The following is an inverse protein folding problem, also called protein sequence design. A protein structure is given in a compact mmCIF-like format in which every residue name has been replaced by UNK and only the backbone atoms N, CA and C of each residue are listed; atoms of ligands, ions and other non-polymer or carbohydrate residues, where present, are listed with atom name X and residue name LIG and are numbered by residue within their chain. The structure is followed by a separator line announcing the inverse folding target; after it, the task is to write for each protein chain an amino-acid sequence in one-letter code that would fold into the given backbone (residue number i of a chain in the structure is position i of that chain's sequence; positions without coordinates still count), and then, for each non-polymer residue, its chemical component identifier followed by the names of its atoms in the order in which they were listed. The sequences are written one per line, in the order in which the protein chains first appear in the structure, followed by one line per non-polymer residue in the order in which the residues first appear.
data_IF_496592415394
#
_entry.id   IF_496592415394
#
_cell.length_a   1.000
_cell.length_b   1.000
_cell.length_c   1.000
_cell.angle_alpha   90.00
_cell.angle_beta   90.00
_cell.angle_gamma   90.00
#
_symmetry.space_group_name_H-M   'P 1'
#
loop_
_entity.id
_entity.type
_entity.pdbx_description
1 polymer ?
2 non-polymer ?
3 non-polymer ?
4 non-polymer ?
5 water ?
#
# COMPACT_ATOMS: atom_id res chain seq x y z
N UNK A 3 -4.94 -4.01 32.62
CA UNK A 3 -5.37 -3.98 31.21
C UNK A 3 -5.13 -2.62 30.59
N UNK A 4 -4.34 -1.77 31.21
CA UNK A 4 -3.91 -0.50 30.62
C UNK A 4 -2.43 -0.59 30.38
N UNK A 5 -2.05 -0.32 29.15
CA UNK A 5 -0.65 -0.36 28.73
C UNK A 5 -0.08 1.05 28.80
N UNK A 6 0.93 1.20 29.66
CA UNK A 6 1.51 2.50 29.90
C UNK A 6 2.99 2.56 29.48
N UNK A 7 3.54 1.47 29.00
CA UNK A 7 4.96 1.34 28.69
C UNK A 7 5.17 0.08 27.85
N UNK A 8 6.36 -0.04 27.26
CA UNK A 8 6.66 -1.24 26.49
C UNK A 8 6.60 -2.43 27.43
N UNK A 9 6.98 -2.35 28.68
CA UNK A 9 6.91 -3.53 29.54
C UNK A 9 5.46 -3.88 29.90
N UNK A 10 4.55 -2.96 30.03
CA UNK A 10 3.14 -3.30 30.32
C UNK A 10 2.55 -4.13 29.22
N UNK A 11 3.07 -3.99 27.99
CA UNK A 11 2.44 -4.61 26.85
C UNK A 11 2.41 -6.11 26.90
N UNK A 12 3.38 -6.68 27.62
CA UNK A 12 3.41 -8.13 27.72
C UNK A 12 2.41 -8.67 28.70
N UNK A 13 1.75 -7.79 29.48
CA UNK A 13 0.88 -8.26 30.55
C UNK A 13 -0.61 -8.11 30.27
N UNK A 14 -1.03 -8.21 29.03
CA UNK A 14 -2.44 -8.06 28.69
C UNK A 14 -3.20 -9.37 28.53
N UNK A 15 -2.58 -10.52 28.77
CA UNK A 15 -3.36 -11.77 28.63
C UNK A 15 -4.43 -11.84 29.64
N UNK A 16 -5.63 -12.15 29.21
CA UNK A 16 -6.80 -12.19 30.05
C UNK A 16 -7.72 -11.03 29.87
N UNK A 17 -7.19 -9.92 29.28
CA UNK A 17 -8.01 -8.75 29.07
C UNK A 17 -8.84 -8.85 27.81
N UNK A 18 -10.15 -8.58 27.92
CA UNK A 18 -10.95 -8.40 26.71
C UNK A 18 -11.09 -6.92 26.33
N UNK A 19 -10.70 -5.99 27.23
CA UNK A 19 -10.73 -4.56 26.95
C UNK A 19 -9.38 -4.03 27.39
N UNK A 20 -8.53 -3.66 26.43
CA UNK A 20 -7.20 -3.14 26.68
C UNK A 20 -7.21 -1.63 26.37
N UNK A 21 -6.64 -0.82 27.23
CA UNK A 21 -6.45 0.58 26.94
C UNK A 21 -4.97 0.83 26.69
N UNK A 22 -4.70 1.40 25.53
CA UNK A 22 -3.31 1.70 25.15
C UNK A 22 -3.14 3.20 25.42
N UNK A 23 -2.47 3.53 26.53
CA UNK A 23 -2.21 4.94 26.84
C UNK A 23 -1.09 5.50 25.93
N UNK A 24 -0.99 6.82 25.96
CA UNK A 24 0.13 7.53 25.24
C UNK A 24 1.40 7.44 26.10
N UNK A 25 2.53 7.27 25.38
CA UNK A 25 3.87 7.20 25.99
C UNK A 25 4.88 7.22 24.87
N UNK A 26 6.16 7.33 25.26
CA UNK A 26 7.26 7.19 24.31
C UNK A 26 7.80 5.79 24.35
N UNK A 27 8.02 5.18 23.18
CA UNK A 27 8.77 3.93 23.06
C UNK A 27 10.26 4.34 23.01
N UNK A 28 11.02 3.99 24.02
CA UNK A 28 12.43 4.47 24.08
C UNK A 28 13.24 3.84 23.01
N UNK A 29 14.40 4.52 22.74
CA UNK A 29 15.42 3.95 21.85
C UNK A 29 15.70 2.50 22.23
N UNK A 30 15.85 1.64 21.23
CA UNK A 30 16.27 0.26 21.50
C UNK A 30 15.15 -0.63 21.97
N UNK A 31 13.87 -0.16 21.92
CA UNK A 31 12.72 -0.97 22.34
C UNK A 31 11.68 -1.07 21.23
N UNK A 32 10.85 -2.11 21.32
CA UNK A 32 9.70 -2.20 20.44
C UNK A 32 8.44 -2.38 21.27
N UNK A 33 7.30 -2.12 20.65
CA UNK A 33 5.97 -2.24 21.31
C UNK A 33 5.25 -3.38 20.62
N UNK A 34 5.05 -4.45 21.38
CA UNK A 34 4.45 -5.70 20.85
C UNK A 34 3.21 -6.03 21.66
N UNK A 35 2.08 -6.16 20.95
CA UNK A 35 0.82 -6.53 21.58
C UNK A 35 0.29 -7.82 20.99
N UNK A 36 -0.01 -8.79 21.90
CA UNK A 36 -0.60 -10.06 21.51
C UNK A 36 -1.91 -10.22 22.27
N UNK A 37 -2.95 -9.52 21.87
CA UNK A 37 -4.19 -9.52 22.70
C UNK A 37 -4.93 -10.85 22.59
N UNK A 38 -5.78 -11.06 23.63
CA UNK A 38 -6.68 -12.21 23.61
C UNK A 38 -7.57 -12.19 22.38
N UNK A 39 -8.01 -13.39 21.99
CA UNK A 39 -9.02 -13.50 20.91
C UNK A 39 -10.19 -12.57 21.14
N UNK A 40 -10.56 -11.77 20.14
CA UNK A 40 -11.72 -10.92 20.23
C UNK A 40 -11.56 -9.70 21.08
N UNK A 41 -10.35 -9.39 21.59
CA UNK A 41 -10.23 -8.24 22.49
C UNK A 41 -10.44 -6.93 21.73
N UNK A 42 -10.95 -5.95 22.47
CA UNK A 42 -10.98 -4.56 22.00
C UNK A 42 -9.75 -3.87 22.59
N UNK A 43 -8.98 -3.20 21.73
CA UNK A 43 -7.83 -2.39 22.15
C UNK A 43 -8.16 -0.98 21.75
N UNK A 44 -8.24 -0.07 22.74
CA UNK A 44 -8.60 1.31 22.51
C UNK A 44 -7.44 2.21 22.83
N UNK A 45 -7.03 3.05 21.87
CA UNK A 45 -5.99 4.01 22.13
C UNK A 45 -6.52 5.22 22.87
N UNK A 46 -5.79 5.63 23.90
CA UNK A 46 -6.19 6.78 24.75
C UNK A 46 -5.14 7.87 24.70
N UNK A 47 -4.07 7.72 23.95
CA UNK A 47 -3.05 8.75 23.79
C UNK A 47 -2.20 8.42 22.57
N UNK A 48 -1.30 9.36 22.27
CA UNK A 48 -0.39 9.18 21.13
C UNK A 48 0.88 8.45 21.61
N UNK A 49 1.44 7.64 20.70
CA UNK A 49 2.68 6.89 21.01
C UNK A 49 3.78 7.40 20.11
N UNK A 50 4.81 7.93 20.74
CA UNK A 50 5.96 8.53 20.01
C UNK A 50 7.15 7.61 20.11
N UNK A 51 7.86 7.42 19.00
CA UNK A 51 8.99 6.47 18.97
C UNK A 51 10.28 7.28 18.89
N UNK A 52 11.06 7.27 19.98
CA UNK A 52 12.35 7.97 19.98
C UNK A 52 13.23 7.43 18.88
N UNK A 53 14.16 8.26 18.40
CA UNK A 53 15.07 7.81 17.34
C UNK A 53 15.81 6.54 17.81
N UNK A 54 15.82 5.53 16.93
CA UNK A 54 16.29 4.20 17.30
C UNK A 54 17.20 3.63 16.22
N UNK A 55 18.02 2.68 16.62
CA UNK A 55 18.88 1.94 15.70
C UNK A 55 18.28 0.59 15.38
N UNK A 56 17.19 0.17 15.99
CA UNK A 56 16.60 -1.13 15.68
C UNK A 56 16.05 -1.23 14.28
N UNK A 57 16.04 -2.45 13.76
CA UNK A 57 15.22 -2.74 12.61
C UNK A 57 13.73 -2.69 12.99
N UNK A 58 12.90 -2.36 12.04
CA UNK A 58 11.47 -2.50 12.24
C UNK A 58 11.06 -3.96 12.13
N UNK A 59 9.79 -4.26 12.46
CA UNK A 59 8.80 -3.29 12.87
C UNK A 59 9.02 -2.79 14.29
N UNK A 60 8.66 -1.49 14.52
CA UNK A 60 8.79 -0.93 15.87
C UNK A 60 7.51 -1.17 16.69
N UNK A 61 6.40 -1.46 16.02
CA UNK A 61 5.13 -1.80 16.65
C UNK A 61 4.59 -3.02 15.94
N UNK A 62 4.24 -4.06 16.67
CA UNK A 62 3.60 -5.26 16.10
C UNK A 62 2.36 -5.59 16.93
N UNK A 63 1.25 -5.80 16.26
CA UNK A 63 0.05 -6.33 16.92
C UNK A 63 -0.39 -7.54 16.12
N UNK A 64 -0.66 -8.63 16.87
CA UNK A 64 -1.02 -9.91 16.26
C UNK A 64 -2.10 -10.52 17.10
N UNK A 65 -3.27 -10.78 16.52
CA UNK A 65 -4.34 -11.45 17.27
C UNK A 65 -5.47 -11.80 16.29
N UNK A 66 -6.47 -12.46 16.85
CA UNK A 66 -7.59 -13.01 16.10
C UNK A 66 -8.85 -12.23 16.48
N UNK A 67 -9.53 -11.65 15.49
CA UNK A 67 -10.79 -10.94 15.75
C UNK A 67 -10.61 -9.71 16.60
N UNK A 68 -9.44 -9.04 16.49
CA UNK A 68 -9.18 -7.85 17.30
C UNK A 68 -10.05 -6.69 16.83
N UNK A 69 -10.52 -5.90 17.80
CA UNK A 69 -11.27 -4.67 17.50
C UNK A 69 -10.39 -3.52 18.01
N UNK A 70 -9.68 -2.85 17.09
CA UNK A 70 -8.75 -1.78 17.46
C UNK A 70 -9.40 -0.46 17.20
N UNK A 71 -9.59 0.33 18.27
CA UNK A 71 -10.33 1.57 18.24
C UNK A 71 -9.32 2.68 18.48
N UNK A 72 -8.96 3.39 17.42
CA UNK A 72 -7.86 4.35 17.49
C UNK A 72 -8.19 5.66 18.14
N UNK A 73 -9.48 6.07 18.07
CA UNK A 73 -9.92 7.35 18.68
C UNK A 73 -9.03 8.50 18.16
N UNK A 74 -8.62 8.43 16.89
CA UNK A 74 -7.87 9.46 16.18
C UNK A 74 -6.48 9.74 16.78
N UNK A 75 -5.95 8.78 17.55
CA UNK A 75 -4.59 8.95 18.07
C UNK A 75 -3.53 8.60 17.04
N UNK A 76 -2.29 8.95 17.40
CA UNK A 76 -1.14 8.96 16.47
C UNK A 76 -0.04 8.05 16.96
N UNK A 77 0.52 7.29 16.02
CA UNK A 77 1.84 6.63 16.16
C UNK A 77 2.84 7.53 15.43
N UNK A 78 3.73 8.18 16.17
CA UNK A 78 4.67 9.17 15.61
C UNK A 78 6.06 8.52 15.45
N UNK A 79 6.46 8.33 14.21
CA UNK A 79 7.70 7.66 13.89
C UNK A 79 8.91 8.56 13.83
N UNK A 80 8.77 9.88 14.04
CA UNK A 80 9.93 10.77 14.01
C UNK A 80 10.72 10.64 12.70
N UNK A 81 10.00 10.47 11.60
CA UNK A 81 10.69 10.11 10.33
C UNK A 81 11.71 11.14 9.88
N UNK A 82 11.48 12.44 10.13
CA UNK A 82 12.42 13.45 9.66
C UNK A 82 13.79 13.32 10.32
N UNK A 83 13.91 12.58 11.43
CA UNK A 83 15.22 12.33 12.01
C UNK A 83 16.03 11.31 11.23
N UNK A 84 15.39 10.64 10.29
CA UNK A 84 16.07 9.61 9.47
C UNK A 84 16.15 10.01 8.00
N UNK A 85 15.10 10.68 7.47
CA UNK A 85 14.99 10.86 6.01
C UNK A 85 16.22 11.54 5.45
N UNK A 86 16.67 10.99 4.31
CA UNK A 86 17.89 11.51 3.67
C UNK A 86 17.78 11.42 2.14
N UNK A 87 16.61 11.22 1.60
CA UNK A 87 16.39 11.09 0.17
C UNK A 87 16.62 9.69 -0.36
N UNK A 88 17.17 8.77 0.44
CA UNK A 88 17.58 7.45 -0.06
C UNK A 88 16.70 6.32 0.49
N UNK A 89 15.89 6.60 1.50
CA UNK A 89 14.96 5.52 1.95
C UNK A 89 15.71 4.27 2.32
N UNK A 90 15.11 3.14 1.93
CA UNK A 90 15.67 1.83 2.26
C UNK A 90 16.59 1.36 1.16
N UNK A 91 16.91 2.25 0.18
CA UNK A 91 17.84 1.87 -0.87
C UNK A 91 19.28 2.01 -0.36
N UNK A 92 19.57 3.00 0.46
CA UNK A 92 20.93 3.35 0.83
C UNK A 92 20.86 4.39 1.93
N UNK A 93 21.97 4.97 2.30
CA UNK A 93 21.98 6.08 3.25
C UNK A 93 21.79 5.61 4.67
N UNK A 94 21.14 6.49 5.43
CA UNK A 94 20.91 6.22 6.86
C UNK A 94 20.01 4.96 7.02
N UNK A 95 20.22 4.26 8.14
CA UNK A 95 19.28 3.18 8.47
C UNK A 95 17.89 3.72 8.68
N UNK A 96 16.89 3.09 8.10
CA UNK A 96 15.49 3.44 8.32
C UNK A 96 14.78 2.26 9.00
N UNK A 97 14.29 2.34 10.24
CA UNK A 97 13.49 1.25 10.77
C UNK A 97 12.23 1.06 9.91
N UNK A 98 12.04 -0.16 9.41
CA UNK A 98 10.90 -0.40 8.53
C UNK A 98 10.51 -1.86 8.58
N UNK A 99 9.25 -2.19 8.35
CA UNK A 99 8.12 -1.24 8.37
C UNK A 99 8.03 -0.61 9.76
N UNK A 100 7.21 0.45 9.87
CA UNK A 100 7.00 1.07 11.18
C UNK A 100 6.08 0.20 12.02
N UNK A 101 4.85 -0.02 11.49
CA UNK A 101 3.86 -0.88 12.13
C UNK A 101 3.72 -2.18 11.35
N UNK A 102 3.44 -3.25 12.10
CA UNK A 102 3.08 -4.56 11.52
C UNK A 102 1.79 -5.02 12.17
N UNK A 103 0.81 -5.37 11.33
CA UNK A 103 -0.52 -5.85 11.77
C UNK A 103 -0.73 -7.24 11.19
N UNK A 104 -0.95 -8.23 12.07
CA UNK A 104 -1.11 -9.61 11.71
C UNK A 104 -2.40 -10.17 12.30
N UNK A 105 -2.91 -11.23 11.71
CA UNK A 105 -4.05 -11.95 12.25
C UNK A 105 -5.35 -11.50 11.57
N UNK A 106 -6.31 -11.03 12.38
CA UNK A 106 -7.61 -10.66 11.82
C UNK A 106 -8.28 -9.67 12.76
N UNK A 107 -9.38 -9.10 12.25
CA UNK A 107 -10.17 -8.14 12.99
C UNK A 107 -10.40 -6.87 12.21
N UNK A 108 -10.62 -5.78 12.94
CA UNK A 108 -10.96 -4.47 12.39
C UNK A 108 -10.17 -3.41 13.12
N UNK A 109 -9.43 -2.60 12.38
CA UNK A 109 -8.56 -1.55 12.88
C UNK A 109 -9.07 -0.23 12.36
N UNK A 110 -9.39 0.71 13.28
CA UNK A 110 -10.05 1.95 12.84
C UNK A 110 -9.42 3.19 13.42
N UNK A 111 -9.42 4.25 12.60
CA UNK A 111 -9.34 5.63 13.09
C UNK A 111 -8.13 5.90 13.94
N UNK A 112 -6.93 5.61 13.36
CA UNK A 112 -5.69 6.14 13.93
C UNK A 112 -4.83 6.66 12.78
N UNK A 113 -3.76 7.35 13.18
CA UNK A 113 -2.83 7.96 12.22
C UNK A 113 -1.43 7.46 12.50
N UNK A 114 -0.73 7.16 11.41
CA UNK A 114 0.73 7.00 11.42
C UNK A 114 1.31 8.29 10.90
N UNK A 115 2.11 8.94 11.74
CA UNK A 115 2.69 10.25 11.40
C UNK A 115 4.20 10.06 11.18
N UNK A 116 4.70 10.46 10.02
CA UNK A 116 6.14 10.50 9.78
C UNK A 116 6.84 9.16 10.07
N UNK A 117 6.42 8.12 9.33
CA UNK A 117 7.17 6.88 9.38
C UNK A 117 8.59 7.10 8.84
N UNK A 118 9.59 6.36 9.39
CA UNK A 118 10.96 6.47 8.83
C UNK A 118 10.99 6.08 7.36
N UNK A 119 10.29 5.02 6.99
CA UNK A 119 10.20 4.57 5.58
C UNK A 119 8.81 3.91 5.47
N UNK A 120 8.75 2.62 5.13
CA UNK A 120 7.45 2.02 4.87
C UNK A 120 6.61 2.05 6.15
N UNK A 121 5.32 2.46 6.00
CA UNK A 121 4.51 2.77 7.19
C UNK A 121 3.85 1.54 7.79
N UNK A 122 2.89 0.94 7.10
CA UNK A 122 2.09 -0.17 7.69
C UNK A 122 2.24 -1.43 6.83
N UNK A 123 2.80 -2.47 7.45
CA UNK A 123 2.90 -3.79 6.83
C UNK A 123 1.75 -4.67 7.33
N UNK A 124 1.04 -5.28 6.40
CA UNK A 124 -0.15 -6.06 6.68
C UNK A 124 0.10 -7.50 6.33
N UNK A 125 -0.12 -8.39 7.28
CA UNK A 125 -0.11 -9.83 7.02
C UNK A 125 0.93 -10.58 7.80
N UNK A 126 0.82 -11.89 7.85
CA UNK A 126 -0.30 -12.68 7.27
C UNK A 126 -1.54 -12.58 8.14
N UNK A 127 -2.62 -13.10 7.57
CA UNK A 127 -3.93 -13.09 8.25
C UNK A 127 -4.38 -14.55 8.56
N UNK A 128 -5.33 -14.60 9.52
CA UNK A 128 -5.97 -15.88 9.86
C UNK A 128 -7.46 -15.83 9.62
N UNK A 129 -8.00 -14.75 9.12
CA UNK A 129 -9.41 -14.52 8.85
C UNK A 129 -9.48 -13.11 8.25
N UNK A 130 -10.68 -12.54 8.06
CA UNK A 130 -10.69 -11.24 7.40
C UNK A 130 -10.05 -10.17 8.29
N UNK A 131 -9.31 -9.26 7.64
CA UNK A 131 -8.65 -8.14 8.29
C UNK A 131 -9.07 -6.85 7.58
N UNK A 132 -9.65 -5.93 8.33
CA UNK A 132 -10.13 -4.66 7.79
C UNK A 132 -9.39 -3.54 8.44
N UNK A 133 -8.85 -2.63 7.62
CA UNK A 133 -8.24 -1.38 8.08
C UNK A 133 -9.14 -0.25 7.55
N UNK A 134 -9.65 0.59 8.45
CA UNK A 134 -10.73 1.52 8.08
C UNK A 134 -10.47 2.87 8.71
N UNK A 135 -10.30 3.90 7.88
CA UNK A 135 -10.19 5.26 8.43
C UNK A 135 -8.84 5.54 9.04
N UNK A 136 -7.79 4.93 8.50
CA UNK A 136 -6.41 5.15 8.93
C UNK A 136 -5.79 6.22 8.04
N UNK A 137 -5.05 7.13 8.68
CA UNK A 137 -4.29 8.14 7.93
C UNK A 137 -2.80 7.83 8.05
N UNK A 138 -2.10 7.76 6.93
CA UNK A 138 -0.62 7.75 6.93
C UNK A 138 -0.24 9.16 6.48
N UNK A 139 0.17 9.99 7.45
CA UNK A 139 0.57 11.35 7.15
C UNK A 139 2.10 11.42 7.17
N UNK A 140 2.68 11.26 5.95
CA UNK A 140 4.07 11.46 5.72
C UNK A 140 4.30 12.71 4.85
N UNK A 141 3.36 13.65 4.88
CA UNK A 141 3.47 14.85 4.04
C UNK A 141 4.80 15.60 4.28
N UNK A 142 5.29 15.65 5.54
CA UNK A 142 6.53 16.34 5.82
C UNK A 142 7.67 15.79 4.99
N UNK A 143 7.58 14.54 4.56
CA UNK A 143 8.62 13.91 3.71
C UNK A 143 8.75 14.56 2.33
N UNK A 144 7.80 15.39 1.92
CA UNK A 144 7.92 16.06 0.64
C UNK A 144 9.02 17.08 0.66
N UNK A 145 9.32 17.66 1.82
CA UNK A 145 10.30 18.78 1.93
C UNK A 145 11.65 18.30 1.47
N UNK A 146 12.20 18.97 0.42
CA UNK A 146 13.47 18.63 -0.18
C UNK A 146 13.48 17.17 -0.65
N UNK A 147 12.30 16.58 -0.92
CA UNK A 147 12.25 15.21 -1.40
C UNK A 147 13.06 14.26 -0.50
N UNK A 148 13.04 14.54 0.82
CA UNK A 148 13.83 13.67 1.70
C UNK A 148 13.10 12.38 2.07
N UNK A 149 11.78 12.40 2.21
CA UNK A 149 11.07 11.15 2.49
C UNK A 149 11.17 10.22 1.29
N UNK A 150 11.29 8.93 1.56
CA UNK A 150 11.54 7.99 0.46
C UNK A 150 11.11 6.58 0.93
N UNK A 151 10.54 5.78 0.02
CA UNK A 151 10.09 4.44 0.38
C UNK A 151 9.06 4.50 1.53
N UNK A 152 8.26 5.57 1.55
CA UNK A 152 7.26 5.79 2.60
C UNK A 152 5.91 5.19 2.23
N UNK A 153 5.94 3.93 1.78
CA UNK A 153 4.71 3.24 1.37
C UNK A 153 3.65 3.34 2.47
N UNK A 154 2.40 3.59 2.06
CA UNK A 154 1.32 3.65 3.06
C UNK A 154 1.02 2.27 3.67
N UNK A 155 0.63 1.37 2.78
CA UNK A 155 0.27 0.00 3.18
C UNK A 155 1.01 -0.97 2.25
N UNK A 156 1.77 -1.90 2.85
CA UNK A 156 2.39 -3.02 2.10
C UNK A 156 1.67 -4.28 2.52
N UNK A 157 1.04 -4.95 1.56
CA UNK A 157 0.17 -6.08 1.87
C UNK A 157 0.72 -7.36 1.29
N UNK A 158 0.95 -8.34 2.18
CA UNK A 158 1.28 -9.75 1.82
C UNK A 158 0.35 -10.61 2.68
N UNK A 159 -0.85 -10.85 2.17
CA UNK A 159 -1.90 -11.40 3.05
C UNK A 159 -3.11 -11.73 2.18
N UNK A 160 -3.91 -12.67 2.71
CA UNK A 160 -5.23 -12.96 2.14
C UNK A 160 -6.32 -12.21 2.88
N UNK A 161 -7.45 -11.97 2.19
CA UNK A 161 -8.67 -11.58 2.89
C UNK A 161 -8.54 -10.27 3.66
N UNK A 162 -8.07 -9.25 2.94
CA UNK A 162 -7.85 -7.91 3.49
C UNK A 162 -8.74 -6.89 2.82
N UNK A 163 -9.30 -5.97 3.62
CA UNK A 163 -9.98 -4.81 3.11
C UNK A 163 -9.34 -3.56 3.74
N UNK A 164 -8.96 -2.59 2.92
CA UNK A 164 -8.45 -1.32 3.36
C UNK A 164 -9.37 -0.25 2.77
N UNK A 165 -10.06 0.50 3.64
CA UNK A 165 -11.11 1.40 3.13
C UNK A 165 -11.09 2.68 3.94
N UNK A 166 -11.53 3.77 3.27
CA UNK A 166 -11.71 5.05 3.95
C UNK A 166 -10.38 5.58 4.55
N UNK A 167 -9.26 5.20 3.98
CA UNK A 167 -7.95 5.65 4.48
C UNK A 167 -7.44 6.82 3.67
N UNK A 168 -6.42 7.48 4.23
CA UNK A 168 -5.80 8.65 3.61
C UNK A 168 -4.28 8.45 3.68
N UNK A 169 -3.59 8.58 2.55
CA UNK A 169 -2.13 8.45 2.54
C UNK A 169 -1.51 9.63 1.83
N UNK A 170 -0.63 10.34 2.52
CA UNK A 170 0.14 11.46 2.00
C UNK A 170 1.61 11.05 2.14
N UNK A 171 2.27 10.75 1.02
CA UNK A 171 3.59 10.12 1.14
C UNK A 171 4.41 10.35 -0.12
N UNK A 172 5.48 9.53 -0.27
CA UNK A 172 6.46 9.69 -1.35
C UNK A 172 6.66 8.38 -2.11
N UNK A 173 5.82 7.38 -1.89
CA UNK A 173 5.95 6.11 -2.61
C UNK A 173 4.55 5.52 -2.75
N UNK A 174 4.47 4.22 -3.01
CA UNK A 174 3.15 3.62 -3.27
C UNK A 174 2.19 3.96 -2.13
N UNK A 175 0.97 4.33 -2.50
CA UNK A 175 -0.10 4.50 -1.52
C UNK A 175 -0.40 3.16 -0.82
N UNK A 176 -0.54 2.16 -1.68
CA UNK A 176 -0.61 0.74 -1.31
C UNK A 176 0.28 0.01 -2.31
N UNK A 177 0.97 -1.03 -1.80
CA UNK A 177 1.63 -2.01 -2.67
C UNK A 177 1.11 -3.39 -2.22
N UNK A 178 0.40 -4.06 -3.14
CA UNK A 178 -0.10 -5.40 -2.88
C UNK A 178 0.92 -6.36 -3.47
N UNK A 179 1.65 -7.05 -2.56
CA UNK A 179 2.80 -7.84 -2.97
C UNK A 179 2.55 -9.35 -3.02
N UNK A 180 1.53 -9.83 -2.33
CA UNK A 180 1.21 -11.25 -2.31
C UNK A 180 -0.18 -11.40 -1.69
N UNK A 181 -0.95 -12.38 -2.15
CA UNK A 181 -2.20 -12.73 -1.49
C UNK A 181 -3.41 -12.69 -2.41
N UNK A 182 -4.48 -13.29 -1.88
CA UNK A 182 -5.76 -13.42 -2.54
C UNK A 182 -6.84 -12.67 -1.78
N UNK A 183 -7.77 -12.05 -2.55
CA UNK A 183 -9.00 -11.45 -2.00
C UNK A 183 -8.64 -10.20 -1.18
N UNK A 184 -8.24 -9.19 -1.90
CA UNK A 184 -7.78 -7.93 -1.33
C UNK A 184 -8.59 -6.80 -1.97
N UNK A 185 -9.17 -5.97 -1.11
CA UNK A 185 -10.05 -4.88 -1.53
C UNK A 185 -9.48 -3.56 -1.00
N UNK A 186 -9.30 -2.59 -1.90
CA UNK A 186 -8.78 -1.26 -1.55
C UNK A 186 -9.88 -0.28 -2.04
N UNK A 187 -10.70 0.24 -1.11
CA UNK A 187 -11.91 0.95 -1.51
C UNK A 187 -12.05 2.29 -0.77
N UNK A 188 -12.40 3.32 -1.55
CA UNK A 188 -12.78 4.64 -0.99
C UNK A 188 -11.64 5.24 -0.17
N UNK A 189 -10.40 5.11 -0.69
CA UNK A 189 -9.24 5.72 -0.08
C UNK A 189 -8.80 6.97 -0.86
N UNK A 190 -7.99 7.80 -0.22
CA UNK A 190 -7.43 9.02 -0.84
C UNK A 190 -5.92 8.95 -0.76
N UNK A 191 -5.25 9.06 -1.89
CA UNK A 191 -3.81 8.97 -2.04
C UNK A 191 -3.26 10.23 -2.63
N UNK A 192 -2.23 10.84 -2.03
CA UNK A 192 -1.62 12.01 -2.64
C UNK A 192 -0.12 12.00 -2.38
N UNK A 193 0.64 12.64 -3.30
CA UNK A 193 2.07 12.87 -3.17
C UNK A 193 2.95 11.73 -3.61
N UNK A 194 2.45 10.52 -3.56
CA UNK A 194 3.26 9.31 -3.74
C UNK A 194 3.20 8.78 -5.14
N UNK A 195 3.24 7.44 -5.23
CA UNK A 195 3.37 6.72 -6.49
C UNK A 195 2.09 5.98 -6.90
N UNK A 196 0.94 6.33 -6.28
CA UNK A 196 -0.29 5.73 -6.76
C UNK A 196 -0.55 4.37 -6.15
N UNK A 197 -1.48 3.66 -6.79
CA UNK A 197 -2.01 2.39 -6.27
C UNK A 197 -1.34 1.26 -7.00
N UNK A 198 -0.55 0.44 -6.29
CA UNK A 198 0.30 -0.55 -6.92
C UNK A 198 -0.02 -1.97 -6.51
N UNK A 199 0.16 -2.86 -7.52
CA UNK A 199 0.37 -4.31 -7.31
C UNK A 199 1.82 -4.54 -7.64
N UNK A 200 2.57 -5.10 -6.66
CA UNK A 200 3.98 -5.38 -6.81
C UNK A 200 4.85 -4.29 -6.21
N UNK A 201 6.16 -4.43 -6.41
CA UNK A 201 6.79 -5.36 -7.34
C UNK A 201 6.58 -6.79 -6.96
N UNK A 202 6.16 -7.57 -7.95
CA UNK A 202 5.97 -9.01 -7.80
C UNK A 202 7.31 -9.70 -7.92
N UNK A 203 7.65 -10.46 -6.90
CA UNK A 203 8.90 -11.23 -6.81
C UNK A 203 8.64 -12.69 -7.04
N UNK A 204 9.74 -13.45 -7.21
CA UNK A 204 9.65 -14.89 -7.39
C UNK A 204 8.80 -15.52 -6.25
N UNK A 205 7.90 -16.42 -6.69
CA UNK A 205 7.08 -17.20 -5.76
C UNK A 205 5.87 -16.44 -5.22
N UNK A 206 5.61 -15.23 -5.66
CA UNK A 206 4.49 -14.45 -5.12
C UNK A 206 3.34 -14.44 -6.11
N UNK A 207 2.11 -14.45 -5.54
CA UNK A 207 0.91 -14.59 -6.37
C UNK A 207 -0.16 -13.68 -5.79
N UNK A 208 -0.56 -12.69 -6.60
CA UNK A 208 -1.63 -11.73 -6.21
C UNK A 208 -2.86 -12.09 -7.03
N UNK A 209 -4.03 -12.24 -6.35
CA UNK A 209 -5.23 -12.61 -7.09
C UNK A 209 -6.45 -12.01 -6.44
N UNK A 210 -7.49 -11.81 -7.28
CA UNK A 210 -8.80 -11.35 -6.82
C UNK A 210 -8.67 -10.05 -6.00
N UNK A 211 -8.23 -9.02 -6.70
CA UNK A 211 -8.01 -7.67 -6.15
C UNK A 211 -9.11 -6.79 -6.73
N UNK A 212 -9.72 -5.99 -5.84
CA UNK A 212 -10.68 -4.94 -6.25
C UNK A 212 -10.15 -3.60 -5.76
N UNK A 213 -9.95 -2.68 -6.71
CA UNK A 213 -9.47 -1.33 -6.45
C UNK A 213 -10.62 -0.40 -6.84
N UNK A 214 -11.38 0.07 -5.85
CA UNK A 214 -12.69 0.68 -6.16
C UNK A 214 -12.87 2.01 -5.41
N UNK A 215 -13.32 3.05 -6.15
CA UNK A 215 -13.80 4.25 -5.45
C UNK A 215 -12.71 5.13 -4.88
N UNK A 216 -11.45 4.94 -5.29
CA UNK A 216 -10.35 5.72 -4.71
C UNK A 216 -10.10 7.00 -5.49
N UNK A 217 -9.49 7.96 -4.76
CA UNK A 217 -9.03 9.19 -5.38
C UNK A 217 -7.51 9.26 -5.25
N UNK A 218 -6.83 9.56 -6.35
CA UNK A 218 -5.40 9.70 -6.37
C UNK A 218 -5.09 11.08 -6.97
N UNK A 219 -4.28 11.87 -6.28
CA UNK A 219 -3.88 13.20 -6.79
C UNK A 219 -2.39 13.38 -6.61
N UNK A 220 -1.83 14.31 -7.41
CA UNK A 220 -0.45 14.79 -7.23
C UNK A 220 0.51 13.61 -6.95
N UNK A 221 0.53 12.69 -7.90
CA UNK A 221 1.28 11.42 -7.75
C UNK A 221 2.05 11.15 -8.99
N UNK A 222 3.05 10.22 -8.87
CA UNK A 222 3.91 9.93 -10.01
C UNK A 222 3.23 8.97 -11.00
N UNK A 223 2.36 8.10 -10.47
CA UNK A 223 1.63 7.15 -11.29
C UNK A 223 0.20 7.12 -10.75
N UNK A 224 -0.73 6.74 -11.63
CA UNK A 224 -2.09 6.52 -11.15
C UNK A 224 -2.27 5.10 -10.58
N UNK A 225 -2.22 4.11 -11.48
CA UNK A 225 -2.20 2.72 -11.07
C UNK A 225 -1.02 2.05 -11.75
N UNK A 226 -0.43 1.09 -11.03
CA UNK A 226 0.65 0.29 -11.55
C UNK A 226 0.50 -1.17 -11.20
N UNK A 227 0.91 -2.02 -12.14
CA UNK A 227 1.15 -3.43 -11.83
C UNK A 227 2.60 -3.66 -12.28
N UNK A 228 3.45 -4.00 -11.34
CA UNK A 228 4.90 -4.14 -11.58
C UNK A 228 5.33 -5.55 -11.17
N UNK A 229 6.04 -6.23 -12.08
CA UNK A 229 6.70 -7.49 -11.76
C UNK A 229 8.17 -7.37 -12.11
N UNK A 230 9.01 -7.87 -11.22
CA UNK A 230 10.44 -7.92 -11.51
C UNK A 230 10.67 -8.70 -12.81
N UNK A 231 11.52 -8.13 -13.65
CA UNK A 231 11.87 -8.81 -14.91
C UNK A 231 12.30 -10.26 -14.63
N UNK A 232 13.06 -10.47 -13.53
CA UNK A 232 13.64 -11.80 -13.24
C UNK A 232 12.71 -12.76 -12.49
N UNK A 233 11.52 -12.33 -12.09
CA UNK A 233 10.68 -13.18 -11.23
C UNK A 233 10.20 -14.39 -11.96
N UNK A 234 10.18 -15.51 -11.25
CA UNK A 234 9.61 -16.74 -11.75
C UNK A 234 8.63 -17.31 -10.73
N UNK A 235 7.83 -18.29 -11.17
CA UNK A 235 6.81 -18.91 -10.26
C UNK A 235 5.97 -17.88 -9.56
N UNK A 236 5.49 -16.88 -10.36
CA UNK A 236 4.80 -15.73 -9.79
C UNK A 236 3.59 -15.41 -10.68
N UNK A 237 2.66 -14.60 -10.19
CA UNK A 237 1.50 -14.23 -11.05
C UNK A 237 0.71 -13.11 -10.42
N UNK A 238 -0.05 -12.43 -11.29
CA UNK A 238 -1.12 -11.50 -10.91
C UNK A 238 -2.32 -11.89 -11.72
N UNK A 239 -3.46 -12.21 -11.05
CA UNK A 239 -4.63 -12.67 -11.81
C UNK A 239 -5.91 -12.17 -11.17
N UNK A 240 -6.77 -11.54 -11.97
CA UNK A 240 -8.11 -11.16 -11.47
C UNK A 240 -8.02 -9.82 -10.71
N UNK A 241 -7.84 -8.73 -11.44
CA UNK A 241 -7.77 -7.39 -10.89
C UNK A 241 -8.85 -6.55 -11.52
N UNK A 242 -9.64 -5.88 -10.68
CA UNK A 242 -10.70 -4.99 -11.18
C UNK A 242 -10.50 -3.59 -10.62
N UNK A 243 -10.37 -2.65 -11.53
CA UNK A 243 -10.35 -1.22 -11.21
C UNK A 243 -11.75 -0.67 -11.52
N UNK A 244 -12.36 -0.02 -10.52
CA UNK A 244 -13.77 0.41 -10.63
C UNK A 244 -13.89 1.74 -9.94
N UNK A 245 -14.37 2.80 -10.66
CA UNK A 245 -14.80 4.03 -9.97
C UNK A 245 -13.64 4.78 -9.33
N UNK A 246 -12.44 4.79 -9.94
CA UNK A 246 -11.34 5.59 -9.38
C UNK A 246 -11.23 6.91 -10.09
N UNK A 247 -10.91 7.97 -9.34
CA UNK A 247 -10.76 9.31 -9.90
C UNK A 247 -9.34 9.78 -9.62
N UNK A 248 -8.58 9.98 -10.70
CA UNK A 248 -7.14 10.19 -10.60
C UNK A 248 -6.75 11.41 -11.40
N UNK A 249 -5.85 12.25 -10.85
CA UNK A 249 -5.45 13.47 -11.55
C UNK A 249 -4.06 13.89 -11.04
N UNK A 250 -3.46 14.82 -11.78
CA UNK A 250 -2.18 15.38 -11.36
C UNK A 250 -1.05 14.34 -11.44
N UNK A 251 -1.06 13.50 -12.46
CA UNK A 251 -0.09 12.39 -12.56
C UNK A 251 1.10 12.80 -13.40
N UNK A 252 2.30 12.59 -12.82
CA UNK A 252 3.52 13.10 -13.43
C UNK A 252 4.15 12.20 -14.46
N UNK A 253 4.08 10.89 -14.31
CA UNK A 253 4.85 9.97 -15.14
C UNK A 253 3.95 9.06 -15.97
N UNK A 254 3.14 8.19 -15.37
CA UNK A 254 2.23 7.33 -16.13
C UNK A 254 0.86 7.28 -15.47
N UNK A 255 -0.21 7.50 -16.26
CA UNK A 255 -1.54 7.24 -15.72
C UNK A 255 -1.73 5.80 -15.30
N UNK A 256 -1.39 4.89 -16.23
CA UNK A 256 -1.37 3.47 -16.01
C UNK A 256 -0.05 2.94 -16.51
N UNK A 257 0.67 2.15 -15.66
CA UNK A 257 1.85 1.44 -16.11
C UNK A 257 1.75 0.00 -15.62
N UNK A 258 1.60 -0.92 -16.58
CA UNK A 258 1.52 -2.36 -16.32
C UNK A 258 2.75 -2.93 -16.97
N UNK A 259 3.69 -3.44 -16.17
CA UNK A 259 5.00 -3.76 -16.72
C UNK A 259 5.66 -4.93 -16.02
N UNK A 260 6.23 -5.81 -16.87
CA UNK A 260 7.03 -6.94 -16.42
C UNK A 260 8.54 -6.69 -16.61
N UNK A 261 8.94 -5.45 -16.68
CA UNK A 261 10.35 -5.05 -16.84
C UNK A 261 10.98 -4.52 -15.55
N UNK A 262 10.25 -4.51 -14.43
CA UNK A 262 10.74 -3.81 -13.23
C UNK A 262 12.10 -4.33 -12.85
N UNK A 263 13.03 -3.45 -12.43
CA UNK A 263 12.80 -2.04 -12.06
C UNK A 263 12.68 -1.05 -13.24
N UNK A 264 12.96 -1.51 -14.48
CA UNK A 264 12.78 -0.67 -15.63
C UNK A 264 11.31 -0.55 -15.98
N UNK A 265 10.91 0.57 -16.61
CA UNK A 265 9.53 0.71 -17.07
C UNK A 265 9.25 -0.20 -18.29
N UNK A 266 10.15 -0.28 -19.22
CA UNK A 266 10.00 -1.08 -20.42
C UNK A 266 11.35 -1.73 -20.76
N UNK A 267 11.27 -2.65 -21.74
CA UNK A 267 12.44 -3.34 -22.28
C UNK A 267 12.58 -4.75 -21.78
N UNK A 268 12.72 -5.70 -22.66
CA UNK A 268 13.03 -7.10 -22.36
C UNK A 268 12.14 -7.51 -21.18
N UNK A 269 10.80 -7.40 -21.29
CA UNK A 269 9.96 -7.80 -20.15
C UNK A 269 10.09 -9.28 -19.88
N UNK A 270 9.99 -9.61 -18.59
CA UNK A 270 10.03 -11.01 -18.15
C UNK A 270 8.76 -11.77 -18.53
N UNK A 271 8.95 -13.09 -18.46
CA UNK A 271 7.85 -14.01 -18.82
C UNK A 271 7.42 -14.88 -17.68
N UNK A 272 8.04 -14.76 -16.49
CA UNK A 272 7.81 -15.67 -15.38
C UNK A 272 6.80 -15.21 -14.34
N UNK A 273 6.17 -14.04 -14.54
CA UNK A 273 5.18 -13.52 -13.61
C UNK A 273 3.90 -13.13 -14.36
N UNK A 274 3.25 -14.11 -15.00
CA UNK A 274 2.13 -13.80 -15.90
C UNK A 274 1.06 -12.96 -15.21
N UNK A 275 0.54 -11.98 -15.99
CA UNK A 275 -0.61 -11.15 -15.59
C UNK A 275 -1.83 -11.62 -16.38
N UNK A 276 -2.96 -11.78 -15.71
CA UNK A 276 -4.19 -12.19 -16.40
C UNK A 276 -5.40 -11.46 -15.78
N UNK A 277 -6.38 -11.28 -16.65
CA UNK A 277 -7.74 -10.83 -16.23
C UNK A 277 -7.67 -9.51 -15.45
N UNK A 278 -7.20 -8.47 -16.14
CA UNK A 278 -7.07 -7.12 -15.57
C UNK A 278 -8.13 -6.23 -16.27
N UNK A 279 -9.10 -5.71 -15.51
CA UNK A 279 -10.25 -5.00 -16.06
C UNK A 279 -10.38 -3.61 -15.44
N UNK A 280 -10.93 -2.69 -16.23
CA UNK A 280 -11.44 -1.38 -15.75
C UNK A 280 -12.94 -1.38 -16.11
N UNK A 281 -13.76 -1.77 -15.11
CA UNK A 281 -15.22 -1.93 -15.30
C UNK A 281 -15.94 -1.30 -14.12
N UNK A 282 -17.29 -1.27 -14.23
CA UNK A 282 -18.10 -0.72 -13.13
C UNK A 282 -18.18 0.78 -13.32
N UNK A 283 -17.91 1.55 -12.28
CA UNK A 283 -17.89 3.01 -12.41
C UNK A 283 -16.69 3.44 -13.24
N UNK A 284 -16.79 4.59 -13.91
CA UNK A 284 -15.68 5.13 -14.67
C UNK A 284 -14.43 5.29 -13.80
N UNK A 285 -13.29 4.84 -14.35
CA UNK A 285 -12.00 5.24 -13.80
C UNK A 285 -11.45 6.30 -14.80
N UNK A 286 -11.38 7.52 -14.27
CA UNK A 286 -10.92 8.62 -15.09
C UNK A 286 -9.58 9.06 -14.54
N UNK A 287 -8.62 9.25 -15.47
CA UNK A 287 -7.24 9.59 -15.08
C UNK A 287 -6.76 10.75 -15.94
N UNK A 288 -6.36 11.82 -15.29
CA UNK A 288 -5.82 13.03 -15.97
C UNK A 288 -4.35 13.11 -15.66
N UNK A 289 -3.51 13.20 -16.70
CA UNK A 289 -2.10 13.22 -16.52
C UNK A 289 -1.53 14.58 -16.94
N UNK A 290 -0.34 14.89 -16.42
CA UNK A 290 0.34 16.15 -16.69
C UNK A 290 0.92 16.19 -18.08
N UNK A 291 1.38 17.39 -18.47
CA UNK A 291 1.77 17.59 -19.85
C UNK A 291 2.92 16.69 -20.34
N UNK A 292 3.88 16.41 -19.48
CA UNK A 292 5.01 15.57 -19.86
C UNK A 292 4.80 14.10 -19.59
N UNK A 293 3.62 13.75 -19.05
CA UNK A 293 3.35 12.37 -18.65
C UNK A 293 2.89 11.53 -19.84
N UNK A 294 2.93 10.22 -19.64
CA UNK A 294 2.37 9.22 -20.55
C UNK A 294 1.03 8.74 -20.02
N UNK A 295 0.05 8.56 -20.90
CA UNK A 295 -1.28 8.07 -20.48
C UNK A 295 -1.24 6.62 -20.00
N UNK A 296 -1.02 5.69 -20.93
CA UNK A 296 -1.02 4.25 -20.61
C UNK A 296 0.12 3.55 -21.33
N UNK A 297 0.89 2.78 -20.58
CA UNK A 297 1.83 1.82 -21.17
C UNK A 297 1.57 0.44 -20.55
N UNK A 298 1.49 -0.56 -21.42
CA UNK A 298 1.44 -1.97 -21.02
C UNK A 298 2.65 -2.63 -21.67
N UNK A 299 3.51 -3.24 -20.84
CA UNK A 299 4.75 -3.89 -21.29
C UNK A 299 4.76 -5.31 -20.76
N UNK A 300 4.19 -6.22 -21.55
CA UNK A 300 4.04 -7.62 -21.17
C UNK A 300 5.03 -8.51 -21.91
N UNK A 301 5.72 -9.38 -21.16
CA UNK A 301 6.32 -10.59 -21.71
C UNK A 301 5.39 -11.76 -21.63
N UNK A 302 4.41 -11.79 -20.71
CA UNK A 302 3.53 -12.93 -20.58
C UNK A 302 2.23 -12.43 -19.91
N UNK A 303 1.22 -12.16 -20.74
CA UNK A 303 -0.08 -11.70 -20.22
C UNK A 303 -1.18 -12.42 -21.00
N UNK A 304 -2.29 -12.69 -20.33
CA UNK A 304 -3.38 -13.45 -20.90
C UNK A 304 -4.74 -12.86 -20.48
N UNK A 305 -5.76 -13.19 -21.27
CA UNK A 305 -7.15 -12.93 -20.95
C UNK A 305 -7.74 -11.82 -21.82
N UNK A 306 -9.06 -11.63 -21.59
CA UNK A 306 -9.83 -10.56 -22.28
C UNK A 306 -9.95 -9.43 -21.29
N UNK A 307 -9.03 -8.46 -21.44
CA UNK A 307 -8.96 -7.32 -20.49
C UNK A 307 -9.99 -6.30 -20.95
N UNK A 308 -11.09 -6.22 -20.17
CA UNK A 308 -12.18 -5.27 -20.52
C UNK A 308 -11.82 -3.94 -19.82
N UNK A 309 -11.38 -2.98 -20.62
CA UNK A 309 -10.98 -1.67 -20.13
C UNK A 309 -12.01 -0.60 -20.54
N UNK A 310 -13.29 -1.04 -20.71
CA UNK A 310 -14.31 -0.14 -21.25
C UNK A 310 -14.52 1.07 -20.42
N UNK A 311 -14.34 0.98 -19.09
CA UNK A 311 -14.63 2.13 -18.22
C UNK A 311 -13.42 3.01 -17.91
N UNK A 312 -12.29 2.76 -18.60
CA UNK A 312 -11.12 3.63 -18.40
C UNK A 312 -11.15 4.81 -19.37
N UNK A 313 -10.91 5.99 -18.86
CA UNK A 313 -10.66 7.20 -19.70
C UNK A 313 -9.37 7.84 -19.16
N UNK A 314 -8.39 7.99 -19.99
CA UNK A 314 -7.15 8.69 -19.60
C UNK A 314 -6.94 9.85 -20.60
N UNK A 315 -6.70 11.04 -20.07
CA UNK A 315 -6.51 12.23 -20.88
C UNK A 315 -5.26 13.00 -20.38
N UNK A 316 -4.79 13.87 -21.28
CA UNK A 316 -3.59 14.65 -21.01
C UNK A 316 -2.32 13.97 -21.58
N UNK A 317 -1.19 14.69 -21.49
CA UNK A 317 0.09 14.06 -21.78
C UNK A 317 0.15 13.50 -23.18
N UNK A 318 0.89 12.40 -23.32
CA UNK A 318 1.12 11.75 -24.62
C UNK A 318 0.77 10.28 -24.54
N UNK A 319 0.59 9.68 -25.71
CA UNK A 319 0.30 8.26 -25.77
C UNK A 319 1.48 7.43 -25.31
N UNK A 320 1.20 6.33 -24.66
CA UNK A 320 2.23 5.31 -24.36
C UNK A 320 2.22 4.22 -25.42
N UNK A 321 2.69 3.03 -25.00
CA UNK A 321 2.78 1.89 -25.92
C UNK A 321 2.08 0.71 -25.28
N UNK A 322 1.49 -0.14 -26.16
CA UNK A 322 0.78 -1.34 -25.71
C UNK A 322 1.43 -2.57 -26.32
N UNK A 323 1.98 -3.42 -25.47
CA UNK A 323 2.57 -4.72 -25.83
C UNK A 323 1.90 -5.66 -24.84
N UNK A 324 0.77 -6.24 -25.24
CA UNK A 324 -0.05 -7.02 -24.30
C UNK A 324 0.10 -8.51 -24.42
N UNK A 325 1.04 -8.99 -25.24
CA UNK A 325 1.28 -10.43 -25.36
C UNK A 325 0.00 -11.13 -25.77
N UNK A 326 -0.44 -12.15 -25.04
CA UNK A 326 -1.64 -12.89 -25.45
C UNK A 326 -2.93 -12.20 -25.04
N UNK A 327 -2.85 -11.21 -24.15
CA UNK A 327 -4.06 -10.54 -23.67
C UNK A 327 -4.62 -9.64 -24.76
N UNK A 328 -5.96 -9.56 -24.77
CA UNK A 328 -6.66 -8.64 -25.69
C UNK A 328 -7.27 -7.54 -24.88
N UNK A 329 -6.83 -6.28 -25.09
CA UNK A 329 -7.40 -5.15 -24.33
C UNK A 329 -8.48 -4.48 -25.15
N UNK A 330 -9.69 -4.40 -24.63
CA UNK A 330 -10.87 -3.75 -25.26
C UNK A 330 -11.13 -2.46 -24.47
N UNK A 331 -10.96 -1.27 -25.03
CA UNK A 331 -10.82 0.07 -24.28
C UNK A 331 -12.26 0.49 -24.30
N UNK A 332 -12.66 1.62 -23.79
CA UNK A 332 -11.82 2.58 -23.13
C UNK A 332 -11.32 3.66 -24.06
N UNK A 333 -10.84 4.74 -23.45
CA UNK A 333 -10.31 5.87 -24.18
C UNK A 333 -8.98 6.24 -23.55
N UNK A 334 -7.88 6.08 -24.27
CA UNK A 334 -6.55 6.38 -23.75
C UNK A 334 -5.46 6.38 -24.81
N UNK A 335 -5.68 5.89 -26.00
CA UNK A 335 -4.64 5.77 -27.05
C UNK A 335 -4.25 7.15 -27.58
#
# INVERSE_FOLDING_TARGET
ATCTVKSVDDAKDIAGCSAVTLNGFTVPAGNTLVLNPDKGATVTMAGDITFAKTTLDGPLFTIDGTGINFVGADHIFDGNGALYWDGKGTNNGTHKPHPFLKIKGSGTYKKFEVLNSPAQAISVGPTDAHLTLDGITVDDFAGDTKNLGHNTDGFDVSANNVTIQNCIVKNQDDCIAINDGNNIRFENNQCSGGHGISIGSIATGKHVSNVVIKGNTVTRSMYGVRIKAQRTATSASVSGVTYDANTISGIAKYGVLISQSYPDDVGNPGTGAPFSDVNFTGGATTIKVNNAATRVTVECGNCSGNWNWSQLTVTGGKAGTIKSDKAKITGGQYL
#
